data_IF_636570178109
#
_entry.id   IF_636570178109
#
_cell.length_a   1.000
_cell.length_b   1.000
_cell.length_c   1.000
_cell.angle_alpha   90.00
_cell.angle_beta   90.00
_cell.angle_gamma   90.00
#
_symmetry.space_group_name_H-M   'P 1'
#
loop_
_entity.id
_entity.type
_entity.pdbx_description
1 polymer ?
#
# COMPACT_ATOMS: atom_id res chain seq x y z
N UNK A 1 -29.31 37.86 29.24
CA UNK A 1 -30.93 37.36 29.39
C UNK A 1 -31.17 36.09 28.24
N UNK A 2 -32.10 34.95 28.63
CA UNK A 2 -32.85 34.29 28.21
C UNK A 2 -31.90 33.29 26.98
N UNK A 3 -31.73 32.30 27.04
CA UNK A 3 -32.33 31.07 27.59
C UNK A 3 -33.92 30.67 26.73
N UNK A 4 -33.74 29.43 25.69
CA UNK A 4 -34.23 28.25 25.54
C UNK A 4 -33.88 27.43 24.87
N UNK A 5 -33.98 26.37 25.06
CA UNK A 5 -35.34 25.01 24.97
C UNK A 5 -35.35 24.46 23.83
N UNK A 6 -35.38 23.15 23.77
CA UNK A 6 -36.00 21.90 22.86
C UNK A 6 -35.12 20.91 22.73
N UNK A 7 -34.74 20.09 23.37
CA UNK A 7 -35.79 18.76 23.88
C UNK A 7 -36.85 18.04 22.81
N UNK A 8 -36.27 17.10 22.51
CA UNK A 8 -37.70 15.85 22.05
C UNK A 8 -38.05 15.16 20.74
N UNK A 9 -37.61 13.85 21.61
CA UNK A 9 -38.33 12.73 20.53
C UNK A 9 -38.07 11.82 19.30
N UNK A 10 -37.14 10.99 18.52
CA UNK A 10 -38.14 9.58 19.13
C UNK A 10 -38.72 9.25 17.86
N UNK A 11 -38.29 7.84 17.54
CA UNK A 11 -39.00 7.05 16.62
C UNK A 11 -38.58 5.71 16.51
N UNK A 12 -39.17 4.66 16.54
CA UNK A 12 -39.04 3.37 16.78
C UNK A 12 -39.62 2.51 15.59
N UNK A 13 -39.47 1.29 15.29
CA UNK A 13 -39.87 0.34 14.28
C UNK A 13 -39.09 -0.26 13.28
N UNK A 14 -39.24 -1.45 12.45
CA UNK A 14 -39.56 -2.94 13.01
C UNK A 14 -38.59 -3.56 12.63
N UNK A 15 -38.77 -4.72 13.71
CA UNK A 15 -39.81 -5.99 13.44
C UNK A 15 -39.47 -6.81 11.91
N UNK A 16 -39.00 -8.07 11.93
CA UNK A 16 -38.87 -9.07 11.18
C UNK A 16 -38.37 -10.33 12.15
N UNK A 17 -39.20 -11.23 12.62
CA UNK A 17 -39.26 -12.07 13.23
C UNK A 17 -40.32 -12.84 12.57
N UNK A 18 -39.96 -14.17 11.87
CA UNK A 18 -40.73 -15.93 11.80
C UNK A 18 -39.32 -16.93 11.24
N UNK A 19 -39.24 -17.72 12.40
CA UNK A 19 -40.28 -18.68 12.85
C UNK A 19 -40.09 -19.95 12.18
N UNK A 20 -39.15 -21.19 12.60
CA UNK A 20 -39.86 -22.50 12.90
C UNK A 20 -38.66 -23.38 12.92
N UNK A 21 -38.97 -23.98 14.42
CA UNK A 21 -38.28 -25.03 15.21
C UNK A 21 -37.89 -26.22 14.51
N UNK A 22 -37.07 -27.05 14.78
CA UNK A 22 -37.20 -28.57 15.01
C UNK A 22 -36.13 -29.12 16.18
N UNK A 23 -36.49 -29.78 16.75
CA UNK A 23 -36.45 -30.12 18.32
C UNK A 23 -34.72 -31.19 18.31
N UNK A 24 -34.75 -31.06 19.66
CA UNK A 24 -33.46 -32.33 19.77
C UNK A 24 -32.67 -31.46 21.50
N UNK A 25 -33.41 -31.88 22.31
CA UNK A 25 -32.70 -31.60 23.60
C UNK A 25 -31.75 -33.10 23.86
N UNK A 26 -30.89 -33.18 23.78
CA UNK A 26 -30.05 -34.24 25.48
C UNK A 26 -28.86 -34.88 24.52
N UNK A 27 -27.69 -34.46 25.96
CA UNK A 27 -26.94 -35.35 26.24
C UNK A 27 -25.43 -35.42 25.42
N UNK A 28 -23.91 -35.03 26.47
CA UNK A 28 -22.97 -35.02 26.49
C UNK A 28 -22.11 -36.23 25.81
N UNK A 29 -20.88 -35.82 25.04
CA UNK A 29 -19.71 -36.88 25.03
C UNK A 29 -18.91 -35.59 24.58
N UNK A 30 -17.64 -36.05 25.22
CA UNK A 30 -15.96 -35.46 24.68
C UNK A 30 -15.72 -35.38 23.23
N UNK A 31 -15.29 -34.27 23.14
CA UNK A 31 -13.65 -34.86 22.19
C UNK A 31 -14.04 -34.51 20.80
N UNK A 32 -13.13 -32.91 20.05
CA UNK A 32 -12.12 -33.24 18.71
C UNK A 32 -12.90 -32.17 17.81
N UNK A 33 -12.01 -31.15 17.88
CA UNK A 33 -11.45 -30.35 16.07
C UNK A 33 -12.58 -29.36 16.10
N UNK A 34 -12.70 -28.11 16.16
CA UNK A 34 -13.58 -27.50 15.87
C UNK A 34 -13.45 -25.88 16.19
N UNK A 35 -12.16 -25.21 15.55
CA UNK A 35 -12.34 -23.50 15.93
C UNK A 35 -12.54 -23.36 14.12
N UNK A 36 -14.02 -23.16 13.83
CA UNK A 36 -14.44 -22.61 13.01
C UNK A 36 -14.37 -20.58 13.55
N UNK A 37 -13.76 -20.30 13.12
CA UNK A 37 -13.95 -18.72 13.22
C UNK A 37 -14.22 -18.50 12.35
N UNK A 38 -15.63 -17.74 12.38
CA UNK A 38 -16.24 -17.23 11.70
C UNK A 38 -16.74 -15.32 12.56
N UNK A 39 -15.73 -14.56 11.66
CA UNK A 39 -16.14 -13.14 12.04
C UNK A 39 -15.07 -12.10 12.45
N UNK A 40 -14.70 -11.71 11.80
CA UNK A 40 -13.85 -10.59 11.28
C UNK A 40 -12.02 -10.52 11.31
N UNK A 41 -11.97 -10.19 9.66
CA UNK A 41 -11.22 -10.06 9.08
C UNK A 41 -9.82 -10.02 9.82
N UNK A 42 -8.70 -10.34 10.47
CA UNK A 42 -7.67 -10.54 11.07
C UNK A 42 -6.64 -10.57 9.81
N UNK A 43 -5.69 -9.83 9.39
CA UNK A 43 -5.07 -10.31 8.78
C UNK A 43 -4.19 -11.59 9.19
N UNK A 44 -3.88 -12.16 8.96
CA UNK A 44 -2.74 -13.20 9.32
C UNK A 44 -1.12 -12.39 9.14
N UNK A 45 -0.09 -12.45 10.08
CA UNK A 45 0.66 -11.74 9.66
C UNK A 45 1.69 -12.78 8.88
N UNK A 46 2.41 -12.07 8.38
CA UNK A 46 3.56 -12.88 7.29
C UNK A 46 3.22 -11.95 6.18
N UNK A 47 4.71 -12.49 5.79
CA UNK A 47 4.26 -11.87 4.11
C UNK A 47 3.30 -12.44 3.01
N UNK A 48 2.98 -12.19 2.33
CA UNK A 48 1.25 -12.01 1.79
C UNK A 48 1.53 -10.86 0.23
N UNK A 49 1.97 -11.53 -0.94
CA UNK A 49 2.04 -11.17 -1.98
C UNK A 49 0.64 -11.10 -2.26
N UNK A 50 -0.01 -11.68 -2.22
CA UNK A 50 -1.74 -11.81 -2.84
C UNK A 50 -2.55 -10.77 -2.16
N UNK A 51 -2.20 -9.85 -1.20
CA UNK A 51 -3.14 -9.02 -0.31
C UNK A 51 -3.80 -8.53 -1.36
N UNK A 52 -5.33 -8.73 -1.05
CA UNK A 52 -6.05 -7.67 -1.85
C UNK A 52 -5.58 -6.30 -1.52
N UNK A 53 -5.55 -5.50 -0.53
CA UNK A 53 -5.03 -4.34 -0.64
C UNK A 53 -3.78 -3.82 -1.72
N UNK A 54 -3.05 -4.46 -1.67
CA UNK A 54 -2.07 -4.24 -3.19
C UNK A 54 -2.84 -3.84 -4.42
N UNK A 55 -3.88 -5.27 -5.05
CA UNK A 55 -4.31 -5.06 -5.94
C UNK A 55 -5.57 -3.58 -5.85
N UNK A 56 -5.97 -3.34 -4.15
CA UNK A 56 -7.19 -2.54 -4.52
C UNK A 56 -6.22 -1.26 -4.56
N UNK A 57 -5.10 -0.84 -4.04
CA UNK A 57 -4.34 0.10 -3.54
C UNK A 57 -3.27 0.70 -5.12
N UNK A 58 -3.14 -0.15 -5.83
CA UNK A 58 -2.93 -0.09 -7.34
C UNK A 58 -4.35 0.54 -7.96
N UNK A 59 -5.38 0.13 -8.07
CA UNK A 59 -6.29 0.83 -8.87
C UNK A 59 -6.38 1.80 -8.75
N UNK A 60 -6.45 2.62 -7.56
CA UNK A 60 -6.25 3.96 -6.73
C UNK A 60 -5.70 5.02 -7.76
N UNK A 61 -4.26 4.77 -8.24
CA UNK A 61 -3.36 5.31 -8.48
C UNK A 61 -3.16 5.74 -9.96
N UNK A 62 -2.86 6.63 -10.86
CA UNK A 62 -2.98 7.29 -11.92
C UNK A 62 -2.44 6.25 -12.73
N UNK A 63 -3.14 5.52 -13.75
CA UNK A 63 -2.68 4.55 -14.77
C UNK A 63 -1.53 4.82 -15.56
N UNK A 64 -0.76 4.22 -16.14
CA UNK A 64 0.30 4.48 -16.90
C UNK A 64 -0.02 5.02 -18.21
N UNK A 65 0.81 5.56 -18.83
CA UNK A 65 0.45 5.83 -20.83
C UNK A 65 -0.99 4.93 -21.19
N UNK A 66 -1.57 5.48 -22.12
CA UNK A 66 -2.24 4.32 -22.53
C UNK A 66 -1.47 3.27 -23.44
N UNK A 67 -2.65 2.33 -23.12
CA UNK A 67 -1.77 0.88 -23.53
C UNK A 67 -1.17 -0.17 -22.67
N UNK A 68 -0.51 0.68 -21.91
CA UNK A 68 0.46 -0.09 -20.74
C UNK A 68 0.02 -0.29 -19.34
N UNK A 69 0.22 -1.02 -18.44
CA UNK A 69 -0.41 -1.39 -17.45
C UNK A 69 0.79 -1.76 -16.28
N UNK A 70 0.26 -0.79 -14.37
CA UNK A 70 1.32 -1.60 -13.67
C UNK A 70 1.50 -2.86 -13.29
N UNK A 71 2.16 -3.36 -13.32
CA UNK A 71 2.36 -5.08 -12.99
C UNK A 71 3.18 -4.38 -11.91
N UNK A 72 3.04 -5.86 -10.52
CA UNK A 72 3.72 -6.22 -9.79
C UNK A 72 4.64 -7.01 -9.85
N UNK A 73 6.18 -6.81 -9.58
CA UNK A 73 7.22 -6.82 -9.55
C UNK A 73 7.90 -7.40 -8.71
N UNK A 74 7.57 -6.67 -7.56
CA UNK A 74 8.56 -6.63 -6.21
C UNK A 74 7.56 -6.52 -4.92
N UNK A 75 7.46 -7.22 -4.04
CA UNK A 75 7.07 -7.03 -2.59
C UNK A 75 7.73 -7.16 -1.38
N UNK A 76 7.54 -6.95 0.03
CA UNK A 76 7.61 -7.28 1.20
C UNK A 76 6.41 -6.94 1.86
N UNK A 77 5.12 -6.74 1.18
CA UNK A 77 3.84 -6.93 2.21
C UNK A 77 3.62 -7.74 3.05
N UNK A 78 3.56 -7.38 4.47
CA UNK A 78 3.31 -7.79 5.24
C UNK A 78 2.45 -6.94 6.41
N UNK A 79 0.99 -7.48 6.62
CA UNK A 79 -0.16 -7.32 7.48
C UNK A 79 -0.12 -6.55 8.51
N UNK A 80 1.33 -7.25 9.19
CA UNK A 80 1.96 -6.40 10.63
C UNK A 80 3.33 -5.89 10.64
N UNK A 81 4.12 -5.63 9.39
CA UNK A 81 5.28 -4.82 9.23
C UNK A 81 4.92 -3.73 9.23
N UNK A 82 5.74 -3.08 10.26
CA UNK A 82 6.04 -1.21 10.63
C UNK A 82 6.00 -0.44 9.24
N UNK A 83 7.15 -0.65 8.35
CA UNK A 83 7.13 -0.57 7.04
C UNK A 83 7.10 -1.29 5.59
N UNK A 84 6.11 -1.72 5.08
CA UNK A 84 6.22 -2.77 3.68
C UNK A 84 6.03 -1.71 2.53
N UNK A 85 6.60 -2.65 1.51
CA UNK A 85 6.16 -2.17 0.13
C UNK A 85 5.90 -2.78 -0.74
N UNK A 86 5.54 -2.53 -1.70
CA UNK A 86 4.51 -3.31 -3.22
C UNK A 86 5.29 -2.22 -4.71
N UNK A 87 6.53 -2.63 -5.23
CA UNK A 87 7.06 -2.13 -6.21
C UNK A 87 6.25 -2.63 -7.56
N UNK A 88 5.41 -1.75 -8.19
CA UNK A 88 5.02 -1.90 -9.59
C UNK A 88 5.93 -1.38 -10.95
N UNK A 89 5.96 -2.48 -12.00
CA UNK A 89 6.54 -1.81 -12.92
C UNK A 89 5.42 -1.59 -14.42
N UNK A 90 5.70 -0.35 -15.11
CA UNK A 90 5.18 -0.18 -15.63
C UNK A 90 5.40 -1.05 -17.73
N UNK A 91 3.94 -1.90 -18.19
CA UNK A 91 4.54 -2.81 -18.53
C UNK A 91 3.33 -2.77 -19.96
N UNK A 92 3.52 -3.14 -21.00
CA UNK A 92 5.15 -4.06 -21.37
C UNK A 92 6.22 -2.77 -21.24
N UNK A 93 7.40 -3.45 -21.12
CA UNK A 93 8.75 -2.61 -21.01
C UNK A 93 8.93 -2.40 -22.65
N UNK A 94 8.29 -1.74 -23.77
CA UNK A 94 8.71 -1.48 -24.93
C UNK A 94 10.02 -0.85 -25.28
N UNK A 95 10.65 0.12 -24.27
CA UNK A 95 11.87 0.75 -24.11
C UNK A 95 12.38 0.64 -23.06
N UNK A 96 13.88 1.44 -22.74
CA UNK A 96 14.71 0.93 -21.99
C UNK A 96 13.95 2.12 -20.53
N UNK A 97 13.16 2.91 -20.86
CA UNK A 97 12.25 3.78 -19.77
C UNK A 97 11.12 3.86 -19.21
N UNK A 98 11.05 2.50 -18.67
CA UNK A 98 9.81 2.50 -18.11
C UNK A 98 9.59 3.11 -16.83
N UNK A 99 8.03 3.22 -16.36
CA UNK A 99 7.97 3.80 -15.03
C UNK A 99 7.64 2.58 -13.84
N UNK A 100 8.23 3.14 -13.02
CA UNK A 100 7.78 2.29 -11.55
C UNK A 100 7.30 3.17 -10.62
N UNK A 101 6.40 2.22 -9.89
CA UNK A 101 5.66 3.33 -8.50
C UNK A 101 5.63 2.32 -7.65
N UNK A 102 6.21 2.40 -6.51
CA UNK A 102 6.24 2.04 -4.82
C UNK A 102 4.98 2.47 -4.30
N UNK A 103 4.27 1.28 -3.85
CA UNK A 103 3.28 1.81 -2.71
C UNK A 103 3.35 1.26 -1.65
N UNK A 104 3.18 2.00 -0.28
CA UNK A 104 3.71 1.97 1.00
C UNK A 104 2.79 1.68 2.01
N UNK A 105 2.70 0.91 2.89
CA UNK A 105 1.99 -0.16 3.96
C UNK A 105 2.70 -0.05 5.33
N UNK A 106 1.93 0.67 6.43
CA UNK A 106 1.81 0.43 7.74
C UNK A 106 1.45 -0.15 8.32
N UNK A 107 1.17 -1.34 9.54
CA UNK A 107 0.47 -2.18 10.06
C UNK A 107 -1.08 -2.39 8.76
N UNK A 108 -0.59 -2.88 7.96
CA UNK A 108 -1.48 -3.33 6.57
C UNK A 108 -2.36 -2.61 6.53
N UNK A 109 -2.39 -1.11 6.67
CA UNK A 109 -2.82 0.04 5.88
C UNK A 109 -2.29 0.92 4.85
N UNK A 110 -2.57 1.01 3.73
CA UNK A 110 -2.29 1.91 2.66
C UNK A 110 -1.85 3.36 3.11
N UNK A 111 -0.51 3.42 3.21
CA UNK A 111 -0.52 4.72 3.05
C UNK A 111 0.42 6.10 2.12
N UNK A 112 0.09 5.24 0.86
CA UNK A 112 0.59 5.94 -0.28
C UNK A 112 1.24 5.54 -1.27
N UNK A 113 1.86 6.04 -2.21
CA UNK A 113 2.43 6.09 -3.48
C UNK A 113 4.30 6.51 -2.75
N UNK A 114 4.90 6.26 -3.47
CA UNK A 114 6.53 6.67 -3.13
C UNK A 114 6.71 8.72 -3.51
N UNK A 115 6.15 9.49 -4.05
CA UNK A 115 5.64 10.37 -4.24
C UNK A 115 6.37 10.54 -5.85
N UNK A 116 5.59 10.74 -6.95
CA UNK A 116 6.53 11.40 -8.08
C UNK A 116 4.94 11.54 -8.81
N UNK A 117 4.72 12.93 -9.25
CA UNK A 117 4.20 13.61 -10.49
C UNK A 117 4.89 13.27 -11.31
N UNK A 118 5.73 12.85 -11.91
CA UNK A 118 6.68 12.48 -12.90
C UNK A 118 7.03 11.51 -12.80
N UNK A 119 6.90 10.41 -13.96
CA UNK A 119 7.52 9.06 -13.95
C UNK A 119 9.33 8.63 -13.42
N UNK A 120 9.10 7.69 -12.21
CA UNK A 120 10.64 7.44 -12.03
C UNK A 120 10.86 6.06 -12.11
N UNK A 121 12.35 6.16 -12.16
CA UNK A 121 12.76 4.33 -12.10
C UNK A 121 13.55 4.15 -11.17
N UNK A 122 13.20 3.19 -10.08
CA UNK A 122 13.18 3.09 -9.35
C UNK A 122 13.49 1.24 -8.88
N UNK A 123 14.53 1.13 -8.36
CA UNK A 123 14.99 -0.48 -7.85
C UNK A 123 14.72 -0.71 -6.54
N UNK A 124 14.14 -1.85 -5.81
CA UNK A 124 14.64 -1.99 -4.13
C UNK A 124 16.37 -2.42 -4.36
N UNK A 125 16.98 -1.59 -2.94
CA UNK A 125 18.17 -1.83 -3.05
C UNK A 125 18.29 -2.68 -2.01
N UNK A 126 17.69 -2.26 -0.90
CA UNK A 126 17.78 -2.84 0.51
C UNK A 126 16.52 -2.62 1.13
N UNK A 127 16.36 -3.41 2.07
CA UNK A 127 15.18 -3.78 2.83
C UNK A 127 14.98 -4.18 4.37
N UNK A 128 14.27 -3.85 5.17
CA UNK A 128 14.05 -4.51 6.50
C UNK A 128 13.00 -4.53 7.41
N UNK A 129 12.53 -4.42 8.42
CA UNK A 129 11.49 -3.67 9.05
C UNK A 129 11.62 -2.18 9.34
N UNK A 130 10.17 -1.59 8.88
CA UNK A 130 10.14 -0.47 9.01
C UNK A 130 11.22 0.25 8.26
N UNK A 131 11.69 -0.29 6.96
CA UNK A 131 12.56 0.82 6.37
C UNK A 131 12.78 0.05 4.67
N UNK A 132 12.99 0.93 3.92
CA UNK A 132 13.50 -0.07 2.79
C UNK A 132 14.51 1.39 1.82
N UNK A 133 15.39 0.92 1.17
CA UNK A 133 16.02 1.81 -0.11
C UNK A 133 15.91 1.58 -1.12
N UNK A 134 15.70 2.81 -2.60
CA UNK A 134 15.46 2.69 -3.24
C UNK A 134 16.55 3.13 -4.11
N UNK A 135 17.19 2.70 -5.33
CA UNK A 135 17.93 3.55 -6.05
C UNK A 135 17.15 4.11 -7.47
N UNK A 136 16.89 5.28 -7.30
CA UNK A 136 16.39 6.01 -8.51
C UNK A 136 17.32 6.50 -9.56
N UNK A 137 16.80 6.57 -11.08
CA UNK A 137 17.41 7.04 -11.89
C UNK A 137 17.38 8.27 -11.80
N UNK A 138 18.67 8.95 -11.61
CA UNK A 138 18.61 10.30 -11.44
C UNK A 138 18.73 11.13 -13.23
N UNK A 139 17.91 11.27 -13.73
CA UNK A 139 17.44 12.40 -15.33
C UNK A 139 18.36 13.52 -15.15
N UNK A 140 17.93 14.39 -13.86
CA UNK A 140 18.06 15.41 -13.69
C UNK A 140 19.88 15.92 -14.14
N UNK A 141 20.31 15.11 -12.78
CA UNK A 141 21.75 14.62 -13.10
C UNK A 141 22.72 14.45 -14.03
N UNK A 142 22.14 13.76 -15.34
CA UNK A 142 22.27 13.18 -16.30
C UNK A 142 22.23 14.35 -17.44
N UNK A 143 21.16 15.24 -17.03
CA UNK A 143 21.11 16.70 -17.96
C UNK A 143 22.23 17.58 -17.87
N UNK A 144 21.98 17.31 -16.39
CA UNK A 144 22.96 19.20 -16.45
C UNK A 144 23.99 18.74 -16.80
N UNK A 145 25.14 17.38 -16.49
CA UNK A 145 26.38 16.96 -17.09
C UNK A 145 26.81 16.91 -18.36
N UNK A 146 25.63 16.69 -19.22
CA UNK A 146 25.71 17.42 -20.79
C UNK A 146 25.68 15.78 -21.62
N UNK A 147 26.15 14.37 -20.90
CA UNK A 147 26.59 12.92 -20.88
C UNK A 147 25.39 12.42 -21.95
N UNK A 148 25.30 11.57 -22.69
CA UNK A 148 24.48 10.77 -23.81
C UNK A 148 23.97 10.27 -22.77
N UNK A 149 22.24 9.86 -23.20
CA UNK A 149 21.35 9.27 -22.26
C UNK A 149 22.07 7.05 -22.19
N UNK A 150 22.66 7.14 -22.54
CA UNK A 150 23.39 5.61 -22.90
C UNK A 150 24.22 5.85 -21.00
N UNK A 151 24.81 6.72 -20.66
CA UNK A 151 25.53 7.78 -19.20
C UNK A 151 24.67 7.27 -18.25
N UNK A 152 23.43 7.41 -18.29
CA UNK A 152 22.08 7.17 -17.26
C UNK A 152 22.60 6.23 -16.26
N UNK A 153 23.13 4.75 -16.67
CA UNK A 153 23.59 3.73 -15.22
C UNK A 153 24.65 4.30 -14.22
N UNK A 154 24.57 5.62 -14.29
CA UNK A 154 25.92 6.78 -13.91
C UNK A 154 25.59 7.60 -12.61
N UNK A 155 24.04 7.73 -13.24
CA UNK A 155 23.58 8.86 -12.49
C UNK A 155 22.32 8.13 -11.76
N UNK A 156 22.44 7.84 -10.11
CA UNK A 156 21.27 7.12 -9.27
C UNK A 156 21.39 8.35 -7.71
N UNK A 157 20.50 8.14 -7.34
CA UNK A 157 20.51 8.28 -6.27
C UNK A 157 19.79 7.82 -5.08
N UNK A 158 19.88 7.24 -4.14
CA UNK A 158 19.68 6.27 -3.02
C UNK A 158 18.63 7.14 -1.96
N UNK A 159 17.74 6.66 -2.01
CA UNK A 159 16.63 7.45 -1.01
C UNK A 159 16.11 6.30 0.13
N UNK A 160 16.78 6.14 0.87
CA UNK A 160 15.77 5.14 2.19
C UNK A 160 14.51 6.12 2.67
N UNK A 161 13.95 5.00 2.46
CA UNK A 161 12.07 5.28 3.31
C UNK A 161 12.03 4.41 4.63
N UNK A 162 11.73 5.68 5.69
CA UNK A 162 11.89 4.71 6.92
C UNK A 162 10.48 5.69 7.81
N UNK A 163 10.16 4.86 8.34
CA UNK A 163 8.63 4.81 9.28
C UNK A 163 8.81 5.44 10.27
N UNK A 164 7.91 6.63 10.94
CA UNK A 164 8.92 7.26 11.97
C UNK A 164 7.63 7.52 12.89
N UNK A 165 7.58 6.50 13.95
CA UNK A 165 6.21 6.57 15.05
C UNK A 165 6.21 8.20 15.13
N UNK A 166 7.14 8.82 15.84
CA UNK A 166 6.63 10.37 16.25
C UNK A 166 5.93 11.17 15.29
N UNK A 167 5.86 10.94 14.15
CA UNK A 167 5.41 12.30 12.99
C UNK A 167 4.55 11.34 12.23
N UNK A 168 4.39 9.82 13.03
CA UNK A 168 3.07 9.45 12.10
C UNK A 168 3.18 8.85 10.46
N UNK A 169 4.28 8.94 10.01
CA UNK A 169 4.05 9.04 8.55
C UNK A 169 5.69 8.42 8.22
N UNK A 170 5.69 7.99 6.84
CA UNK A 170 7.09 7.85 6.08
C UNK A 170 7.69 9.00 6.35
N UNK A 171 8.90 9.00 6.59
CA UNK A 171 10.13 9.94 6.58
C UNK A 171 11.18 9.46 5.38
N UNK A 172 11.90 10.31 4.38
CA UNK A 172 12.74 10.24 3.94
C UNK A 172 14.10 10.62 3.95
N UNK A 173 15.18 9.79 3.61
CA UNK A 173 16.63 10.20 4.43
C UNK A 173 17.08 10.50 2.66
N UNK A 174 17.67 11.60 2.67
CA UNK A 174 17.63 12.05 0.32
C UNK A 174 16.82 13.04 -0.11
N UNK A 175 17.10 13.27 -1.02
CA UNK A 175 16.16 13.88 -2.01
C UNK A 175 15.73 13.20 -3.21
N UNK A 176 14.34 13.37 -3.62
CA UNK A 176 13.97 12.36 -4.58
C UNK A 176 14.13 13.10 -5.55
N UNK A 177 15.00 12.51 -6.99
CA UNK A 177 15.08 12.93 -8.19
C UNK A 177 14.25 13.23 -8.91
N UNK A 178 14.33 14.10 -10.44
CA UNK A 178 13.30 14.38 -11.26
C UNK A 178 11.98 15.27 -10.96
N UNK A 179 12.21 16.04 -9.99
CA UNK A 179 10.94 17.02 -9.32
C UNK A 179 10.54 18.14 -10.54
N UNK A 180 11.91 18.69 -11.28
CA UNK A 180 11.91 19.58 -12.15
C UNK A 180 11.99 19.11 -13.22
N UNK A 181 11.48 18.08 -13.63
CA UNK A 181 11.56 17.50 -14.77
C UNK A 181 10.16 17.96 -15.60
N UNK A 182 9.83 18.57 -16.52
CA UNK A 182 8.40 19.18 -16.75
C UNK A 182 8.42 19.21 -18.61
#
# INVERSE_FOLDING_TARGET
MRSRIGLTRAATAAGCALVLALAGCSNGGDGGDGSGGQGRGGAECGFDEGAPIITDSIAGVEPPSAGDRWELTETNYDPCGELTYALFHQMPQGNSQFATKILMFHDGEYLGVDASTAPQQGWIIGEGDGWFEVEYKDWEALVESGEPNASSPKYTTTITFTWSDEKNRVVLDGELPNQNLH
#
